data_IF_137265182473
#
_entry.id   IF_137265182473
#
_cell.length_a   1.000
_cell.length_b   1.000
_cell.length_c   1.000
_cell.angle_alpha   90.00
_cell.angle_beta   90.00
_cell.angle_gamma   90.00
#
_symmetry.space_group_name_H-M   'P 1'
#
loop_
_entity.id
_entity.type
_entity.pdbx_description
1 polymer ?
#
# COMPACT_ATOMS: atom_id res chain seq x y z
N UNK A 1 -41.70 -1.93 -24.30
CA UNK A 1 -40.21 -2.98 -24.33
C UNK A 1 -39.66 -2.76 -23.34
N UNK A 2 -39.32 -3.02 -22.57
CA UNK A 2 -39.32 -3.05 -21.05
C UNK A 2 -38.15 -3.98 -21.09
N UNK A 3 -36.38 -3.73 -20.59
CA UNK A 3 -35.68 -4.54 -20.76
C UNK A 3 -35.12 -4.91 -19.09
N UNK A 4 -35.23 -6.18 -19.22
CA UNK A 4 -35.24 -7.35 -18.52
C UNK A 4 -33.94 -7.14 -17.69
N UNK A 5 -34.14 -6.94 -16.02
CA UNK A 5 -32.53 -6.74 -15.23
C UNK A 5 -33.40 -7.97 -14.30
N UNK A 6 -32.67 -9.04 -14.87
CA UNK A 6 -32.00 -10.53 -13.72
C UNK A 6 -31.50 -10.19 -12.88
N UNK A 7 -32.00 -10.00 -11.32
CA UNK A 7 -31.55 -9.90 -10.20
C UNK A 7 -31.06 -11.23 -10.08
N UNK A 8 -29.85 -11.48 -10.19
CA UNK A 8 -29.32 -12.14 -10.12
C UNK A 8 -29.48 -13.18 -7.73
N UNK A 9 -30.35 -13.78 -8.04
CA UNK A 9 -30.66 -14.52 -6.59
C UNK A 9 -29.48 -15.45 -6.28
N UNK A 10 -28.88 -14.75 -4.94
CA UNK A 10 -28.29 -15.30 -4.29
C UNK A 10 -29.17 -16.14 -3.02
N UNK A 11 -29.85 -17.49 -3.76
CA UNK A 11 -30.09 -18.27 -3.14
C UNK A 11 -29.38 -18.75 -1.69
N UNK A 12 -29.44 -18.08 -1.18
CA UNK A 12 -29.01 -18.18 0.61
C UNK A 12 -30.62 -18.97 0.69
N UNK A 13 -30.86 -20.52 1.05
CA UNK A 13 -32.17 -21.39 1.47
C UNK A 13 -32.81 -21.07 2.54
N UNK A 14 -33.59 -19.45 2.90
CA UNK A 14 -34.38 -19.21 3.51
C UNK A 14 -35.73 -19.63 3.16
N UNK A 15 -36.48 -19.98 3.80
CA UNK A 15 -37.76 -20.26 3.83
C UNK A 15 -38.24 -19.15 2.92
N UNK A 16 -39.52 -19.49 2.17
CA UNK A 16 -40.45 -18.73 1.60
C UNK A 16 -41.23 -17.37 2.59
N UNK A 17 -41.58 -17.96 3.76
CA UNK A 17 -41.61 -17.10 5.16
C UNK A 17 -40.80 -16.17 5.30
N UNK A 18 -39.61 -16.24 5.21
CA UNK A 18 -38.95 -15.67 6.25
C UNK A 18 -38.26 -14.15 4.72
N UNK A 19 -38.82 -14.37 3.48
CA UNK A 19 -38.57 -13.98 2.57
C UNK A 19 -39.55 -13.35 2.49
N UNK A 20 -40.77 -13.48 2.70
CA UNK A 20 -41.81 -12.62 2.79
C UNK A 20 -41.89 -11.78 4.17
N UNK A 21 -41.16 -11.95 5.03
CA UNK A 21 -40.53 -11.27 6.43
C UNK A 21 -40.33 -9.80 6.06
N UNK A 22 -38.76 -10.29 5.51
CA UNK A 22 -37.94 -9.14 4.77
C UNK A 22 -38.31 -8.55 4.16
N UNK A 23 -39.31 -8.78 2.69
CA UNK A 23 -39.87 -7.64 1.86
C UNK A 23 -40.99 -6.56 3.29
N UNK A 24 -41.92 -7.33 4.02
CA UNK A 24 -42.58 -7.23 4.98
C UNK A 24 -41.59 -6.14 5.57
N UNK A 25 -40.47 -6.33 6.42
CA UNK A 25 -39.67 -5.21 7.28
C UNK A 25 -39.27 -4.15 6.11
N UNK A 26 -38.99 -4.13 4.60
CA UNK A 26 -38.73 -3.08 3.88
C UNK A 26 -39.75 -1.82 3.58
N UNK A 27 -40.77 -2.54 4.05
CA UNK A 27 -42.56 -1.57 3.62
C UNK A 27 -42.80 -0.55 5.11
N UNK A 28 -41.93 -1.35 6.04
CA UNK A 28 -42.62 0.02 7.20
C UNK A 28 -41.80 1.78 7.46
N UNK A 29 -42.77 2.51 7.21
CA UNK A 29 -42.63 3.88 7.69
C UNK A 29 -42.09 4.38 8.91
N UNK A 30 -41.00 5.00 9.19
CA UNK A 30 -40.24 5.07 10.11
C UNK A 30 -40.87 5.10 11.59
N UNK A 31 -42.23 5.78 11.59
CA UNK A 31 -43.03 6.46 12.40
C UNK A 31 -43.94 5.42 13.03
N UNK A 32 -43.38 3.90 12.51
CA UNK A 32 -44.32 2.80 13.61
C UNK A 32 -43.74 2.06 14.48
N UNK A 33 -41.95 2.58 14.49
CA UNK A 33 -40.57 1.58 15.76
C UNK A 33 -40.92 2.17 16.97
N UNK A 34 -41.60 3.55 17.14
CA UNK A 34 -41.87 4.09 18.38
C UNK A 34 -43.14 3.11 19.34
N UNK A 35 -43.30 2.45 19.10
CA UNK A 35 -44.65 1.35 19.67
C UNK A 35 -44.55 0.66 20.03
N UNK A 36 -43.10 -0.05 19.71
CA UNK A 36 -43.08 -1.93 19.95
C UNK A 36 -41.60 -1.58 21.11
N UNK A 37 -42.16 -1.36 22.09
CA UNK A 37 -41.15 -1.51 23.53
C UNK A 37 -41.13 -3.09 23.49
N UNK A 38 -39.88 -3.14 24.17
CA UNK A 38 -39.28 -4.13 24.48
C UNK A 38 -40.00 -5.78 24.40
N UNK A 39 -39.50 -6.25 23.23
CA UNK A 39 -39.30 -7.81 23.82
C UNK A 39 -39.05 -8.19 22.11
N UNK A 40 -38.31 -9.03 21.68
CA UNK A 40 -37.90 -9.87 20.49
C UNK A 40 -37.53 -9.21 19.54
N UNK A 41 -36.04 -9.56 19.53
CA UNK A 41 -35.21 -10.71 18.45
C UNK A 41 -33.86 -10.67 18.01
N UNK A 42 -33.02 -11.77 19.91
CA UNK A 42 -32.11 -11.74 19.85
C UNK A 42 -31.34 -12.62 18.39
N UNK A 43 -32.05 -12.72 17.77
CA UNK A 43 -31.76 -13.11 16.56
C UNK A 43 -30.94 -12.19 15.27
N UNK A 44 -31.89 -10.63 15.65
CA UNK A 44 -31.44 -9.60 14.66
C UNK A 44 -30.43 -8.91 15.41
N UNK A 45 -30.57 -8.85 16.78
CA UNK A 45 -29.06 -8.33 17.72
C UNK A 45 -27.94 -9.12 17.17
N UNK A 46 -27.77 -10.43 17.39
CA UNK A 46 -26.75 -11.19 17.29
C UNK A 46 -26.28 -11.21 15.37
N UNK A 47 -27.11 -10.96 14.90
CA UNK A 47 -26.91 -10.74 13.03
C UNK A 47 -26.24 -9.57 12.85
N UNK A 48 -26.90 -8.45 13.18
CA UNK A 48 -26.33 -7.15 13.52
C UNK A 48 -24.87 -7.31 14.58
N UNK A 49 -24.48 -7.87 15.53
CA UNK A 49 -23.46 -7.70 15.95
C UNK A 49 -22.53 -8.43 15.06
N UNK A 50 -23.05 -9.67 14.71
CA UNK A 50 -21.96 -10.49 13.89
C UNK A 50 -21.74 -9.67 12.37
N UNK A 51 -22.22 -9.42 11.42
CA UNK A 51 -22.20 -8.78 10.23
C UNK A 51 -21.18 -7.23 10.73
N UNK A 52 -21.28 -6.82 12.08
CA UNK A 52 -20.93 -5.52 12.13
C UNK A 52 -19.48 -6.09 12.95
N UNK A 53 -19.41 -7.10 13.23
CA UNK A 53 -17.86 -8.17 13.16
C UNK A 53 -17.41 -8.28 12.65
N UNK A 54 -17.97 -9.01 11.23
CA UNK A 54 -17.62 -9.49 9.97
C UNK A 54 -17.09 -8.22 9.35
N UNK A 55 -17.52 -7.35 8.92
CA UNK A 55 -17.33 -6.34 8.34
C UNK A 55 -16.28 -5.52 8.96
N UNK A 56 -16.34 -5.37 10.58
CA UNK A 56 -14.82 -4.79 11.27
C UNK A 56 -13.85 -5.95 10.79
N UNK A 57 -13.49 -6.66 10.24
CA UNK A 57 -12.36 -7.32 9.46
C UNK A 57 -12.08 -6.81 7.95
N UNK A 58 -13.27 -5.95 7.63
CA UNK A 58 -12.38 -5.20 6.49
C UNK A 58 -11.68 -4.09 7.06
N UNK A 59 -10.28 -3.86 6.11
CA UNK A 59 -9.64 -2.97 6.78
C UNK A 59 -9.93 -1.31 6.16
N UNK A 60 -9.17 -0.37 6.87
CA UNK A 60 -9.56 0.64 6.18
C UNK A 60 -8.82 0.85 5.11
N UNK A 61 -9.40 1.44 4.13
CA UNK A 61 -8.36 1.23 2.55
C UNK A 61 -7.93 2.90 2.51
N UNK A 62 -7.01 3.35 1.84
CA UNK A 62 -6.35 4.60 1.98
C UNK A 62 -7.69 5.67 1.27
N UNK A 63 -8.88 5.04 0.51
CA UNK A 63 -9.60 6.07 0.04
C UNK A 63 -10.58 6.51 1.09
N UNK A 64 -10.79 5.46 1.90
CA UNK A 64 -11.63 6.18 3.16
C UNK A 64 -11.18 7.29 3.84
N UNK A 65 -10.00 7.25 4.17
CA UNK A 65 -8.68 8.71 4.77
C UNK A 65 -8.79 9.32 3.48
N UNK A 66 -8.84 9.22 2.61
CA UNK A 66 -8.84 10.47 1.53
C UNK A 66 -10.08 11.42 2.00
N UNK A 67 -11.19 10.62 1.79
CA UNK A 67 -12.81 11.23 1.75
C UNK A 67 -13.18 11.32 3.41
N UNK A 68 -12.38 10.60 4.20
CA UNK A 68 -12.34 11.61 5.95
C UNK A 68 -11.75 13.02 5.61
N UNK A 69 -10.36 13.13 5.55
CA UNK A 69 -9.75 14.46 5.54
C UNK A 69 -10.67 15.14 4.51
N UNK A 70 -11.53 14.96 2.97
CA UNK A 70 -11.27 15.95 2.21
C UNK A 70 -13.46 16.46 3.05
N UNK A 71 -13.60 15.39 3.49
CA UNK A 71 -15.02 16.18 4.04
C UNK A 71 -14.90 16.96 4.98
N UNK A 72 -13.89 15.93 5.87
CA UNK A 72 -14.12 17.23 7.40
C UNK A 72 -13.20 18.17 6.95
N UNK A 73 -12.62 18.68 6.14
CA UNK A 73 -11.68 19.85 5.66
C UNK A 73 -12.75 20.22 5.04
N UNK A 74 -13.97 20.26 4.03
CA UNK A 74 -14.95 20.96 3.77
C UNK A 74 -15.83 21.51 4.71
N UNK A 75 -16.44 20.74 5.45
CA UNK A 75 -17.01 20.90 6.52
C UNK A 75 -16.63 21.85 7.52
N UNK A 76 -15.36 21.67 8.26
CA UNK A 76 -14.91 22.77 8.80
C UNK A 76 -14.65 23.86 8.81
N UNK A 77 -14.06 24.30 7.04
CA UNK A 77 -14.03 25.73 6.39
C UNK A 77 -15.60 25.86 6.01
N UNK A 78 -16.62 25.24 5.88
CA UNK A 78 -17.67 25.98 6.07
C UNK A 78 -18.83 26.20 7.02
N UNK A 79 -17.69 26.53 7.83
CA UNK A 79 -18.20 26.95 9.38
C UNK A 79 -19.10 25.88 10.04
N UNK A 80 -18.95 24.05 9.55
CA UNK A 80 -20.00 23.56 10.90
C UNK A 80 -18.52 22.73 11.55
N UNK A 81 -19.60 22.69 12.73
CA UNK A 81 -19.05 22.74 14.47
C UNK A 81 -18.50 21.13 14.51
N UNK A 82 -17.33 20.89 14.49
CA UNK A 82 -16.31 19.58 14.92
C UNK A 82 -17.10 18.37 15.00
N UNK A 83 -17.82 18.69 16.09
CA UNK A 83 -18.57 16.99 16.61
C UNK A 83 -19.39 17.21 15.54
N UNK A 84 -20.70 18.28 15.22
CA UNK A 84 -21.56 17.86 14.00
C UNK A 84 -20.80 16.95 12.54
N UNK A 85 -19.97 17.50 12.82
CA UNK A 85 -19.09 17.03 10.99
C UNK A 85 -18.53 15.72 11.27
N UNK A 86 -18.21 15.15 12.47
CA UNK A 86 -17.67 14.19 12.46
C UNK A 86 -18.77 13.03 12.79
N UNK A 87 -19.62 13.15 13.24
CA UNK A 87 -20.77 12.46 13.17
C UNK A 87 -21.88 12.38 11.74
N UNK A 88 -21.67 13.02 11.08
CA UNK A 88 -22.29 13.09 9.79
C UNK A 88 -21.58 12.61 8.53
N UNK A 89 -20.21 12.89 9.32
CA UNK A 89 -18.71 11.49 8.36
C UNK A 89 -19.01 10.42 8.96
N UNK A 90 -19.77 9.91 9.94
CA UNK A 90 -19.40 8.45 10.39
C UNK A 90 -20.30 7.91 9.77
N UNK A 91 -21.93 8.75 9.53
CA UNK A 91 -23.01 8.16 8.97
C UNK A 91 -22.77 7.97 7.32
N UNK A 92 -22.07 8.79 6.45
CA UNK A 92 -22.03 8.68 5.22
C UNK A 92 -20.28 7.88 4.83
N UNK A 93 -19.90 7.23 6.41
CA UNK A 93 -18.50 6.01 5.57
C UNK A 93 -19.22 4.80 5.21
N UNK A 94 -18.95 4.41 4.31
CA UNK A 94 -19.14 3.35 3.45
C UNK A 94 -18.14 1.72 4.43
N UNK A 95 -17.35 2.36 5.08
CA UNK A 95 -16.21 1.34 5.82
C UNK A 95 -16.50 1.46 7.03
N UNK A 96 -17.47 0.12 7.25
CA UNK A 96 -18.15 -0.14 8.87
C UNK A 96 -16.87 0.51 9.85
N UNK A 97 -15.65 0.14 9.56
CA UNK A 97 -14.45 0.20 10.60
C UNK A 97 -14.12 1.45 11.04
N UNK A 98 -14.14 2.22 10.07
CA UNK A 98 -13.88 3.47 9.50
C UNK A 98 -15.20 4.62 10.19
N UNK A 99 -16.03 4.15 9.94
CA UNK A 99 -17.57 4.87 10.96
C UNK A 99 -17.06 4.90 11.64
N UNK A 100 -17.34 3.15 12.97
CA UNK A 100 -17.03 3.19 14.13
C UNK A 100 -15.41 3.96 14.78
N UNK A 101 -14.55 4.60 14.17
CA UNK A 101 -13.17 5.08 14.48
C UNK A 101 -13.83 6.34 14.64
N UNK A 102 -14.41 7.06 13.16
CA UNK A 102 -15.13 8.26 13.40
C UNK A 102 -15.84 8.94 14.78
N UNK A 103 -17.06 7.72 15.06
CA UNK A 103 -17.51 7.56 16.25
C UNK A 103 -16.90 7.95 17.31
N UNK A 104 -15.74 7.11 17.74
CA UNK A 104 -15.18 7.25 18.97
C UNK A 104 -14.07 8.65 18.73
N UNK A 105 -14.11 9.19 17.53
CA UNK A 105 -13.00 10.31 17.80
C UNK A 105 -14.21 11.53 17.64
N UNK A 106 -15.35 10.89 17.59
CA UNK A 106 -16.65 12.18 17.84
C UNK A 106 -17.03 12.34 19.18
N UNK A 107 -17.42 11.00 19.99
CA UNK A 107 -17.23 11.25 21.86
C UNK A 107 -16.35 11.42 22.55
N UNK A 108 -14.99 11.35 21.75
CA UNK A 108 -13.84 11.75 22.54
C UNK A 108 -13.77 13.40 22.54
N UNK A 109 -14.50 14.06 21.40
CA UNK A 109 -13.92 15.21 21.27
C UNK A 109 -15.30 15.91 22.02
N UNK A 110 -16.20 15.26 22.26
CA UNK A 110 -17.44 15.54 22.68
C UNK A 110 -17.47 15.97 24.53
N UNK A 111 -16.34 14.56 24.97
CA UNK A 111 -16.44 14.92 26.68
C UNK A 111 -15.04 15.90 26.31
N UNK A 112 -14.75 16.78 25.89
CA UNK A 112 -13.99 17.77 25.87
C UNK A 112 -12.51 17.10 25.77
N UNK A 113 -11.68 16.00 24.85
CA UNK A 113 -10.56 15.71 24.44
C UNK A 113 -9.91 16.61 23.23
N UNK A 114 -9.03 16.48 22.77
CA UNK A 114 -8.62 17.15 21.73
C UNK A 114 -8.93 16.24 20.34
N UNK A 115 -8.61 16.27 19.73
CA UNK A 115 -9.28 15.73 17.63
C UNK A 115 -8.10 15.01 17.47
N UNK A 116 -6.87 16.00 18.22
CA UNK A 116 -5.46 14.93 17.66
C UNK A 116 -5.02 13.74 18.60
N UNK A 117 -5.45 14.19 19.68
CA UNK A 117 -4.99 13.03 20.67
C UNK A 117 -6.35 11.94 20.36
N UNK A 118 -7.29 11.97 20.04
CA UNK A 118 -8.43 10.73 19.55
C UNK A 118 -7.86 10.28 18.34
N UNK A 119 -7.30 11.22 17.58
CA UNK A 119 -6.56 10.72 16.04
C UNK A 119 -5.51 9.72 16.55
N UNK A 120 -4.30 9.78 17.59
CA UNK A 120 -3.46 9.50 18.26
C UNK A 120 -3.62 7.96 18.29
N UNK A 121 -4.98 7.60 18.97
CA UNK A 121 -5.10 6.00 19.38
C UNK A 121 -5.47 5.21 18.01
N UNK A 122 -5.19 5.72 17.00
CA UNK A 122 -5.19 4.92 16.00
C UNK A 122 -3.98 5.17 14.98
N UNK A 123 -2.86 4.65 15.36
CA UNK A 123 -1.83 5.00 14.88
C UNK A 123 -1.56 4.21 13.70
N UNK A 124 -2.19 3.48 13.08
CA UNK A 124 -2.11 2.48 11.79
C UNK A 124 -3.09 2.95 10.96
N UNK A 125 -4.33 4.20 11.33
CA UNK A 125 -5.00 5.10 10.27
C UNK A 125 -4.40 6.64 10.26
N UNK A 126 -4.13 7.47 11.39
CA UNK A 126 -3.77 8.27 11.28
C UNK A 126 -2.42 8.35 11.71
N UNK A 127 -1.36 8.84 10.41
CA UNK A 127 0.28 9.14 10.42
C UNK A 127 0.32 10.27 11.95
N UNK A 128 1.59 9.91 11.82
CA UNK A 128 2.26 10.93 13.32
C UNK A 128 2.09 12.54 12.80
N UNK A 129 2.48 12.58 11.46
CA UNK A 129 2.34 14.12 10.29
C UNK A 129 0.84 14.67 10.57
N UNK A 130 -0.17 13.70 10.71
CA UNK A 130 -1.45 14.32 10.44
C UNK A 130 -1.75 15.02 11.76
N UNK A 131 -1.33 13.83 12.48
CA UNK A 131 -1.90 14.25 14.33
C UNK A 131 -1.00 15.54 14.83
N UNK A 132 0.08 15.20 14.74
CA UNK A 132 0.76 16.23 14.33
C UNK A 132 0.58 17.81 14.17
N UNK A 133 -0.19 17.91 12.60
CA UNK A 133 -0.56 18.99 11.93
C UNK A 133 -1.64 19.17 12.58
N UNK A 134 -2.85 18.71 13.12
CA UNK A 134 -3.71 18.92 13.36
C UNK A 134 -3.77 19.57 15.21
N UNK A 135 -2.71 18.82 15.53
CA UNK A 135 -2.52 19.49 16.81
C UNK A 135 -2.53 20.61 16.86
N UNK A 136 -1.01 21.08 16.29
CA UNK A 136 -1.08 22.62 16.07
C UNK A 136 -1.94 23.45 15.68
N UNK A 137 -2.74 22.99 14.79
CA UNK A 137 -4.58 23.58 14.23
C UNK A 137 -5.13 23.86 15.28
N UNK A 138 -4.91 22.84 16.51
CA UNK A 138 -6.08 23.24 17.84
C UNK A 138 -5.39 24.48 18.56
N UNK A 139 -3.77 24.18 18.88
CA UNK A 139 -3.54 25.05 19.57
C UNK A 139 -3.58 26.25 18.98
N UNK A 140 -3.16 26.62 17.63
CA UNK A 140 -3.45 28.15 16.84
C UNK A 140 -4.66 28.40 16.81
N UNK A 141 -5.58 27.16 17.21
CA UNK A 141 -6.97 27.94 16.46
C UNK A 141 -7.20 27.72 14.79
N UNK A 142 -6.15 27.55 14.01
CA UNK A 142 -6.01 27.47 12.53
C UNK A 142 -6.42 26.16 12.01
N UNK A 143 -7.23 25.49 12.68
CA UNK A 143 -7.91 23.42 12.53
C UNK A 143 -8.45 23.72 10.93
N UNK A 144 -9.21 25.21 10.71
CA UNK A 144 -9.51 24.78 9.09
C UNK A 144 -8.68 24.82 8.26
N UNK A 145 -7.29 25.47 8.43
CA UNK A 145 -6.60 25.67 7.59
C UNK A 145 -5.49 24.61 7.35
N UNK A 146 -5.13 23.82 8.39
CA UNK A 146 -4.43 22.83 9.15
C UNK A 146 -5.30 21.49 8.26
N UNK A 147 -6.29 21.28 7.92
CA UNK A 147 -7.57 19.96 7.77
C UNK A 147 -7.49 20.23 6.37
N UNK A 148 -7.52 21.35 5.97
CA UNK A 148 -7.08 21.68 3.92
C UNK A 148 -6.18 21.11 3.56
N UNK A 149 -4.59 21.15 4.05
CA UNK A 149 -3.71 21.22 4.06
C UNK A 149 -3.17 19.53 4.09
N UNK A 150 -3.80 18.84 4.74
CA UNK A 150 -3.73 17.42 5.32
C UNK A 150 -4.78 16.60 4.18
N UNK A 151 -5.91 17.51 4.07
CA UNK A 151 -7.16 16.98 2.67
C UNK A 151 -5.79 16.76 1.44
N UNK A 152 -5.17 17.96 0.85
CA UNK A 152 -4.48 18.25 -0.19
C UNK A 152 -3.19 17.00 -0.17
N UNK A 153 -2.86 17.12 0.94
CA UNK A 153 -1.48 15.83 1.19
C UNK A 153 -1.86 14.11 1.61
N UNK A 154 -2.88 13.69 1.47
CA UNK A 154 -3.30 12.84 2.10
C UNK A 154 -4.10 12.13 0.22
N UNK A 155 -4.87 12.90 -0.82
CA UNK A 155 -5.11 12.77 -1.92
C UNK A 155 -3.82 12.71 -2.57
N UNK A 156 -2.55 13.73 -2.71
CA UNK A 156 -1.36 13.40 -3.72
C UNK A 156 -0.82 12.31 -3.62
N UNK A 157 -0.71 11.87 -2.18
CA UNK A 157 -0.48 10.60 -1.72
C UNK A 157 -0.92 9.38 -2.12
N UNK A 158 -2.13 9.21 -1.88
CA UNK A 158 -3.70 8.75 -2.42
C UNK A 158 -2.96 8.12 -3.70
N UNK A 159 -3.08 9.14 -4.93
CA UNK A 159 -2.82 9.54 -5.77
C UNK A 159 -2.18 8.82 -6.32
N UNK A 160 -0.06 9.17 -5.64
CA UNK A 160 1.11 8.49 -6.12
C UNK A 160 0.54 6.55 -6.09
N UNK A 161 0.04 6.28 -4.97
CA UNK A 161 0.07 5.04 -4.81
C UNK A 161 -0.82 4.07 -5.88
N UNK A 162 -1.24 4.81 -6.09
CA UNK A 162 -2.73 4.59 -7.07
C UNK A 162 -1.73 4.51 -8.76
N UNK A 163 -1.14 5.53 -8.73
CA UNK A 163 -0.27 5.35 -10.31
C UNK A 163 0.41 4.06 -10.41
N UNK A 164 1.23 4.15 -8.88
CA UNK A 164 2.28 2.74 -9.02
C UNK A 164 1.33 1.29 -9.05
N UNK A 165 0.44 0.97 -8.22
CA UNK A 165 -0.77 0.53 -7.99
C UNK A 165 -0.95 -0.17 -9.65
N UNK A 166 -1.65 0.71 -10.25
CA UNK A 166 -2.22 0.65 -11.70
C UNK A 166 -1.27 0.28 -12.40
N UNK A 167 -0.11 0.77 -12.56
CA UNK A 167 1.49 0.36 -13.51
C UNK A 167 1.72 -1.30 -13.45
N UNK A 168 1.83 -1.60 -12.14
CA UNK A 168 2.15 -2.70 -12.01
C UNK A 168 1.08 -3.83 -11.90
N UNK A 169 -0.17 -3.85 -12.35
CA UNK A 169 -1.23 -4.61 -12.62
C UNK A 169 -0.94 -5.44 -13.94
N UNK A 170 -0.32 -4.61 -14.97
CA UNK A 170 -0.12 -5.76 -16.58
C UNK A 170 1.69 -6.58 -16.31
N UNK A 171 2.37 -5.48 -16.08
CA UNK A 171 3.76 -6.77 -15.42
C UNK A 171 3.24 -7.93 -14.52
N UNK A 172 2.37 -7.73 -13.19
CA UNK A 172 1.81 -8.98 -12.43
C UNK A 172 0.93 -9.89 -13.22
N UNK A 173 -0.04 -9.58 -13.73
CA UNK A 173 -0.60 -10.41 -14.80
C UNK A 173 -0.22 -11.35 -15.53
N UNK A 174 1.01 -10.55 -16.44
CA UNK A 174 1.95 -11.53 -17.29
C UNK A 174 2.65 -12.60 -16.30
N UNK A 175 3.40 -11.60 -15.77
CA UNK A 175 4.25 -12.60 -14.59
C UNK A 175 3.48 -14.09 -14.47
N UNK A 176 2.43 -13.87 -14.06
CA UNK A 176 1.40 -14.47 -13.20
C UNK A 176 1.03 -15.80 -14.40
N UNK A 177 0.76 -15.44 -15.49
CA UNK A 177 -0.27 -16.35 -16.44
C UNK A 177 1.63 -16.93 -16.76
N UNK A 178 2.75 -15.95 -17.43
CA UNK A 178 4.05 -17.42 -17.64
C UNK A 178 4.50 -18.06 -16.41
N UNK A 179 4.80 -17.94 -15.28
CA UNK A 179 4.62 -18.90 -14.13
C UNK A 179 3.76 -19.86 -14.37
N UNK A 180 2.26 -19.92 -14.24
CA UNK A 180 1.11 -20.66 -14.34
C UNK A 180 1.79 -21.58 -15.68
N UNK A 181 2.00 -21.48 -16.90
CA UNK A 181 2.20 -21.78 -17.88
C UNK A 181 3.76 -22.54 -17.61
N UNK A 182 4.68 -21.91 -16.93
CA UNK A 182 6.24 -22.93 -16.54
C UNK A 182 5.51 -24.09 -15.42
N UNK A 183 5.06 -23.60 -14.62
CA UNK A 183 4.49 -24.71 -13.63
C UNK A 183 3.44 -26.46 -14.32
N UNK A 184 2.55 -25.62 -15.43
CA UNK A 184 2.04 -26.82 -15.91
C UNK A 184 2.92 -27.40 -16.69
N UNK A 185 3.82 -26.78 -17.59
CA UNK A 185 5.34 -27.81 -18.33
C UNK A 185 5.90 -28.45 -17.61
N UNK A 186 6.21 -28.06 -16.42
CA UNK A 186 7.19 -28.99 -15.49
C UNK A 186 6.53 -30.07 -15.17
N UNK A 187 5.09 -29.80 -14.18
CA UNK A 187 4.31 -31.23 -13.87
C UNK A 187 3.81 -31.67 -14.04
N UNK A 188 3.41 -31.61 -15.89
CA UNK A 188 2.30 -32.40 -16.28
C UNK A 188 3.22 -32.83 -17.96
N UNK A 189 3.94 -31.73 -18.61
CA UNK A 189 4.49 -32.68 -19.95
C UNK A 189 5.91 -32.89 -19.49
N UNK A 190 6.48 -32.86 -19.28
CA UNK A 190 8.25 -32.87 -18.85
C UNK A 190 8.51 -34.23 -18.11
N UNK A 191 7.31 -34.87 -17.32
CA UNK A 191 7.46 -36.13 -17.33
C UNK A 191 6.90 -37.27 -17.95
N UNK A 192 6.32 -36.61 -19.12
CA UNK A 192 5.80 -37.94 -19.94
C UNK A 192 6.73 -37.82 -21.29
N UNK A 193 7.82 -36.84 -21.23
CA UNK A 193 9.07 -37.33 -22.44
C UNK A 193 10.16 -37.71 -21.34
N UNK A 194 10.40 -37.47 -20.31
CA UNK A 194 11.06 -38.53 -19.46
C UNK A 194 10.50 -40.20 -19.45
N UNK A 195 9.88 -40.39 -19.72
CA UNK A 195 9.35 -41.90 -19.89
C UNK A 195 9.78 -42.44 -20.75
N UNK A 196 9.59 -41.54 -22.01
CA UNK A 196 9.87 -42.24 -23.10
C UNK A 196 11.30 -42.22 -23.72
N UNK A 197 12.22 -41.40 -22.95
CA UNK A 197 13.62 -41.61 -22.86
C UNK A 197 13.93 -42.92 -22.32
N UNK A 198 13.70 -42.90 -20.88
CA UNK A 198 14.20 -44.18 -20.05
C UNK A 198 13.66 -45.51 -20.96
N UNK A 199 12.68 -45.46 -21.65
CA UNK A 199 12.30 -46.79 -22.64
C UNK A 199 12.90 -46.86 -23.91
N UNK A 200 13.39 -45.85 -24.00
CA UNK A 200 14.61 -45.74 -25.52
C UNK A 200 16.01 -46.17 -25.23
N UNK A 201 16.17 -46.08 -23.79
CA UNK A 201 18.01 -46.15 -23.42
C UNK A 201 18.71 -45.51 -24.08
N UNK A 202 18.43 -44.58 -24.42
CA UNK A 202 19.15 -43.16 -24.40
C UNK A 202 19.15 -42.17 -23.53
N UNK A 203 21.04 -41.08 -23.44
CA UNK A 203 21.03 -40.44 -22.37
C UNK A 203 20.43 -39.51 -22.55
N UNK A 204 19.74 -38.62 -21.86
CA UNK A 204 18.70 -37.47 -21.53
C UNK A 204 19.85 -36.03 -21.54
N UNK A 205 19.58 -35.72 -23.04
CA UNK A 205 20.74 -33.95 -23.16
C UNK A 205 20.69 -33.53 -21.99
N UNK A 206 21.49 -32.24 -21.09
CA UNK A 206 21.80 -31.94 -20.40
C UNK A 206 21.06 -30.80 -19.58
N UNK A 207 20.46 -30.28 -21.38
CA UNK A 207 19.23 -29.24 -21.13
C UNK A 207 17.94 -29.73 -20.09
N UNK A 208 17.71 -31.17 -20.43
CA UNK A 208 16.31 -31.95 -19.94
C UNK A 208 17.19 -32.70 -18.97
N UNK A 209 18.08 -33.00 -18.61
CA UNK A 209 18.48 -33.23 -17.16
C UNK A 209 17.92 -32.13 -15.96
N UNK A 210 18.45 -30.72 -16.33
CA UNK A 210 18.18 -29.70 -15.19
C UNK A 210 16.60 -29.69 -15.15
N UNK A 211 15.94 -29.48 -16.02
CA UNK A 211 14.53 -29.70 -16.47
C UNK A 211 13.99 -30.79 -15.57
N UNK A 212 14.44 -32.06 -15.59
CA UNK A 212 13.50 -32.97 -14.90
C UNK A 212 14.23 -32.84 -13.68
N UNK A 213 15.19 -32.63 -13.24
CA UNK A 213 15.06 -32.30 -11.90
C UNK A 213 14.59 -31.07 -11.01
N UNK A 214 14.34 -30.04 -12.07
CA UNK A 214 13.57 -29.16 -11.63
C UNK A 214 11.78 -29.64 -11.15
N UNK A 215 11.79 -30.44 -12.24
CA UNK A 215 10.44 -31.27 -12.54
C UNK A 215 10.16 -32.78 -11.19
N UNK A 216 11.06 -32.76 -10.98
CA UNK A 216 10.98 -33.48 -9.71
C UNK A 216 10.72 -33.17 -8.73
N UNK A 217 11.67 -31.93 -8.17
CA UNK A 217 11.60 -31.05 -6.79
C UNK A 217 9.99 -30.73 -7.13
N UNK A 218 9.50 -30.37 -8.13
CA UNK A 218 8.33 -29.59 -8.57
C UNK A 218 6.88 -30.86 -8.24
N UNK A 219 7.53 -32.06 -8.46
CA UNK A 219 6.06 -33.51 -8.41
C UNK A 219 6.49 -33.93 -6.84
N UNK A 220 7.96 -34.39 -6.69
CA UNK A 220 7.83 -35.13 -5.78
C UNK A 220 8.38 -34.37 -4.18
N UNK A 221 8.71 -33.52 -4.15
CA UNK A 221 9.02 -32.39 -3.16
C UNK A 221 8.04 -31.21 -2.80
N UNK A 222 6.95 -31.45 -3.63
CA UNK A 222 6.19 -29.71 -3.45
C UNK A 222 5.62 -29.70 -2.26
N UNK A 223 4.98 -30.49 -1.18
CA UNK A 223 5.54 -30.38 -0.16
C UNK A 223 6.66 -29.84 0.77
N UNK A 224 7.86 -30.12 0.44
CA UNK A 224 9.43 -29.55 1.34
C UNK A 224 9.43 -28.67 0.56
N UNK A 225 9.46 -27.67 -0.75
CA UNK A 225 9.81 -27.27 -1.66
C UNK A 225 9.12 -26.06 -1.42
N UNK A 226 7.26 -26.27 -0.94
CA UNK A 226 6.66 -25.45 -0.24
C UNK A 226 6.75 -24.61 1.01
N UNK A 227 7.36 -25.73 1.30
CA UNK A 227 8.05 -25.50 3.22
C UNK A 227 9.48 -24.48 2.72
N UNK A 228 10.30 -24.88 2.33
CA UNK A 228 11.23 -24.36 2.10
C UNK A 228 11.04 -22.50 1.42
N UNK A 229 10.07 -22.45 0.30
CA UNK A 229 9.78 -20.73 0.10
C UNK A 229 8.67 -20.22 0.98
N UNK A 230 8.24 -21.32 2.15
CA UNK A 230 7.75 -20.81 3.16
C UNK A 230 8.30 -20.11 4.28
N UNK A 231 9.00 -20.66 4.26
CA UNK A 231 10.27 -20.32 5.46
C UNK A 231 10.71 -19.42 5.23
N UNK A 232 11.20 -19.46 3.58
CA UNK A 232 12.25 -18.07 3.17
C UNK A 232 11.53 -16.83 3.42
N UNK A 233 9.71 -16.75 3.18
CA UNK A 233 9.01 -15.94 2.96
C UNK A 233 8.75 -15.16 4.03
N UNK A 234 8.46 -16.23 5.42
CA UNK A 234 8.50 -16.26 7.04
C UNK A 234 9.37 -15.33 7.39
N UNK A 235 10.41 -16.14 7.01
CA UNK A 235 12.39 -15.69 7.40
C UNK A 235 12.23 -14.03 6.94
N UNK A 236 12.15 -14.05 5.91
CA UNK A 236 12.23 -12.16 5.18
C UNK A 236 11.80 -11.54 5.68
N UNK A 237 10.10 -12.40 5.80
CA UNK A 237 9.00 -11.04 6.44
C UNK A 237 9.10 -10.68 7.98
N UNK A 238 9.57 -11.48 9.26
CA UNK A 238 10.27 -11.82 10.11
C UNK A 238 11.22 -10.83 9.97
N UNK A 239 12.19 -10.83 9.37
CA UNK A 239 13.69 -10.17 9.19
C UNK A 239 12.75 -8.97 9.11
N UNK A 240 12.08 -8.38 7.75
CA UNK A 240 11.32 -6.83 7.92
C UNK A 240 10.85 -6.80 8.80
N UNK A 241 10.30 -7.10 9.97
CA UNK A 241 9.51 -6.60 11.36
C UNK A 241 10.74 -6.17 12.40
N UNK A 242 11.79 -6.39 12.35
CA UNK A 242 12.28 -6.23 13.15
C UNK A 242 13.56 -4.74 12.59
N UNK A 243 13.41 -3.46 13.80
CA UNK A 243 13.66 -2.53 13.57
C UNK A 243 15.78 -2.35 12.58
N UNK A 244 16.35 -3.49 13.06
CA UNK A 244 17.64 -3.88 12.43
C UNK A 244 17.56 -4.26 10.56
N UNK A 245 16.31 -5.39 10.50
CA UNK A 245 16.24 -5.90 8.80
C UNK A 245 15.84 -4.64 8.34
N UNK A 246 14.26 -3.61 8.71
CA UNK A 246 13.96 -3.09 7.87
C UNK A 246 14.87 -1.88 7.69
N UNK A 247 16.18 -1.33 8.38
CA UNK A 247 17.41 -0.81 8.15
C UNK A 247 18.48 -1.50 6.72
N UNK A 248 18.91 -2.39 7.19
CA UNK A 248 19.48 -2.95 5.97
C UNK A 248 18.83 -2.97 4.85
N UNK A 249 17.57 -3.51 4.77
CA UNK A 249 16.71 -3.40 3.26
C UNK A 249 16.89 -2.36 2.69
N UNK A 250 16.72 -1.38 3.75
CA UNK A 250 16.36 0.23 2.89
C UNK A 250 17.76 0.62 2.43
N UNK A 251 18.55 -0.04 3.06
CA UNK A 251 20.24 0.41 3.44
C UNK A 251 20.43 0.23 1.47
N UNK A 252 20.39 -0.84 1.47
CA UNK A 252 20.36 -2.25 0.20
C UNK A 252 19.47 -1.67 -0.93
N UNK A 253 17.93 -1.68 -0.84
CA UNK A 253 17.29 -0.77 -1.73
C UNK A 253 18.25 0.43 -1.86
N UNK A 254 18.12 1.49 -1.11
CA UNK A 254 19.15 2.96 -2.17
C UNK A 254 20.30 2.70 -2.47
N UNK A 255 20.85 1.19 -2.80
CA UNK A 255 22.23 0.80 -3.64
C UNK A 255 21.74 0.38 -4.75
N UNK A 256 20.45 -0.02 -5.49
CA UNK A 256 20.29 -0.94 -6.15
C UNK A 256 20.40 0.29 -7.38
N UNK A 257 21.08 0.15 -8.55
CA UNK A 257 21.09 0.78 -9.60
C UNK A 257 19.59 1.23 -10.49
N UNK A 258 19.28 2.54 -10.24
CA UNK A 258 17.83 2.33 -11.44
C UNK A 258 16.78 2.99 -9.91
N UNK A 259 16.61 2.08 -9.46
CA UNK A 259 15.73 1.43 -8.56
C UNK A 259 16.05 2.52 -6.97
N UNK A 260 17.40 2.74 -6.98
CA UNK A 260 17.71 3.38 -5.69
C UNK A 260 17.28 5.01 -5.52
N UNK A 261 18.01 5.51 -7.07
CA UNK A 261 17.09 7.19 -7.05
C UNK A 261 15.40 6.72 -7.26
N UNK A 262 15.19 6.09 -7.59
CA UNK A 262 13.49 6.14 -7.04
C UNK A 262 13.83 5.90 -5.54
N UNK A 263 13.93 5.42 -5.12
CA UNK A 263 13.61 5.20 -3.43
C UNK A 263 14.41 6.78 -2.68
N UNK A 264 15.26 6.83 -3.28
CA UNK A 264 15.87 8.02 -2.64
C UNK A 264 15.20 9.53 -2.77
N UNK A 265 14.67 9.52 -4.30
CA UNK A 265 13.62 10.56 -4.42
C UNK A 265 12.08 11.05 -3.71
N UNK A 266 11.96 9.21 -3.39
CA UNK A 266 10.72 9.31 -2.96
C UNK A 266 10.73 9.53 -1.86
N UNK A 267 11.79 9.32 -0.97
CA UNK A 267 12.45 9.84 0.43
C UNK A 267 12.61 11.25 0.65
N UNK A 268 12.85 11.47 -0.21
CA UNK A 268 13.17 13.24 -0.13
C UNK A 268 11.98 14.25 -0.26
N UNK A 269 11.55 13.43 -1.37
CA UNK A 269 9.76 14.17 -1.40
C UNK A 269 9.17 14.45 -0.24
N UNK A 270 8.94 12.80 0.09
CA UNK A 270 7.92 12.93 1.37
C UNK A 270 8.68 13.30 2.76
N UNK A 271 9.74 13.66 2.84
CA UNK A 271 10.68 14.75 3.90
C UNK A 271 10.42 15.82 3.59
N UNK A 272 10.89 16.44 2.49
CA UNK A 272 10.34 17.97 1.90
C UNK A 272 8.98 18.17 2.23
N UNK A 273 8.11 17.59 1.46
CA UNK A 273 6.44 17.51 2.38
C UNK A 273 5.84 17.58 3.18
N UNK A 274 6.30 16.96 3.61
CA UNK A 274 6.18 16.91 5.30
C UNK A 274 6.36 17.84 6.30
N UNK A 275 7.71 17.93 6.20
CA UNK A 275 8.29 19.48 6.78
C UNK A 275 7.76 20.60 6.38
N UNK A 276 7.68 21.19 4.89
CA UNK A 276 6.96 21.97 4.75
C UNK A 276 5.47 22.07 5.20
N UNK A 277 4.72 21.14 4.89
CA UNK A 277 3.18 21.26 5.79
C UNK A 277 3.23 21.25 7.45
N UNK A 278 3.94 21.31 7.84
CA UNK A 278 4.19 20.92 9.17
C UNK A 278 4.45 22.46 10.01
N UNK A 279 5.63 22.68 8.65
CA UNK A 279 5.65 24.41 9.31
C UNK A 279 5.42 25.27 8.96
N UNK A 280 4.38 25.07 7.84
CA UNK A 280 3.35 26.17 7.34
C UNK A 280 2.06 25.90 8.56
N UNK A 281 2.20 24.98 8.64
CA UNK A 281 0.95 24.84 10.47
C UNK A 281 1.77 25.22 11.64
N UNK A 282 2.50 26.15 11.30
CA UNK A 282 2.65 26.35 12.60
C UNK A 282 3.72 25.66 13.66
N UNK A 283 4.38 24.68 13.38
CA UNK A 283 4.98 23.41 14.21
C UNK A 283 6.30 23.78 14.45
N UNK A 284 7.46 24.22 15.17
CA UNK A 284 8.61 24.50 15.44
C UNK A 284 9.42 23.33 14.66
N UNK A 285 10.84 23.67 13.87
CA UNK A 285 11.41 22.79 13.36
C UNK A 285 11.92 21.81 13.49
N UNK A 286 12.48 21.42 15.12
CA UNK A 286 13.03 20.50 15.53
C UNK A 286 11.93 19.42 15.57
N UNK A 287 10.65 19.79 15.81
CA UNK A 287 9.29 18.60 16.02
C UNK A 287 8.78 18.82 14.73
N UNK A 288 9.06 19.57 13.63
CA UNK A 288 8.58 19.32 12.57
C UNK A 288 9.69 17.86 11.59
N UNK A 289 11.11 18.39 12.42
CA UNK A 289 12.00 17.05 12.01
C UNK A 289 11.97 15.96 12.69
N UNK A 290 11.79 15.80 13.79
CA UNK A 290 11.07 14.77 14.30
C UNK A 290 9.77 13.54 13.89
N UNK A 291 8.78 14.41 13.40
CA UNK A 291 7.52 13.80 12.66
C UNK A 291 7.65 13.49 11.73
N UNK A 292 8.65 14.02 10.82
CA UNK A 292 9.25 14.15 9.47
C UNK A 292 9.85 12.93 9.22
N UNK A 293 10.63 12.72 10.02
CA UNK A 293 11.46 11.40 10.13
C UNK A 293 10.96 10.02 10.01
N UNK A 294 9.62 10.01 11.04
CA UNK A 294 8.81 9.08 11.16
C UNK A 294 7.87 8.96 10.15
N UNK A 295 7.70 10.20 9.34
CA UNK A 295 6.69 9.69 7.97
C UNK A 295 7.62 9.13 6.82
N UNK A 296 9.00 9.81 6.84
CA UNK A 296 9.31 9.45 5.52
C UNK A 296 9.66 7.70 5.04
N UNK A 297 9.15 6.74 6.01
CA UNK A 297 8.90 5.51 5.01
C UNK A 297 10.07 4.73 5.23
N UNK A 298 11.47 5.64 4.91
CA UNK A 298 12.67 4.76 5.16
C UNK A 298 13.49 4.78 6.29
N UNK A 299 13.51 3.41 7.35
CA UNK A 299 14.66 3.81 8.06
C UNK A 299 16.14 4.30 8.00
N UNK A 300 16.31 4.21 6.87
CA UNK A 300 18.02 4.81 7.04
C UNK A 300 17.61 6.51 7.13
N UNK A 301 17.15 6.79 6.20
CA UNK A 301 16.36 8.59 6.35
C UNK A 301 15.78 8.83 7.35
N UNK A 302 14.96 8.08 8.35
CA UNK A 302 14.38 8.36 9.12
C UNK A 302 15.84 8.46 10.26
N UNK A 303 16.85 7.88 10.54
CA UNK A 303 17.66 7.65 11.40
C UNK A 303 18.70 8.98 11.29
N UNK A 304 18.28 9.22 10.26
CA UNK A 304 19.23 10.41 9.77
C UNK A 304 18.64 12.01 10.09
N UNK A 305 17.45 11.55 10.02
CA UNK A 305 16.80 12.91 10.11
C UNK A 305 16.27 13.15 11.70
N UNK A 306 16.23 12.23 12.33
CA UNK A 306 16.84 11.92 13.85
C UNK A 306 17.66 12.80 14.53
N UNK A 307 18.79 12.39 13.68
CA UNK A 307 20.00 12.88 14.30
C UNK A 307 19.90 14.44 14.26
N UNK A 308 19.90 14.94 12.51
CA UNK A 308 19.35 16.48 12.31
C UNK A 308 18.82 17.05 13.02
N UNK A 309 17.37 16.89 13.38
CA UNK A 309 16.47 17.08 14.55
C UNK A 309 17.34 17.55 15.94
N UNK A 310 18.18 16.46 16.46
CA UNK A 310 19.36 16.51 17.43
C UNK A 310 20.01 17.87 17.09
N UNK A 311 20.60 17.57 16.37
CA UNK A 311 21.82 18.68 16.12
C UNK A 311 21.27 20.53 15.89
N UNK A 312 19.99 20.33 15.16
CA UNK A 312 19.34 21.42 15.05
C UNK A 312 19.01 22.25 16.42
N UNK A 313 18.25 21.34 16.98
CA UNK A 313 18.31 21.48 18.62
C UNK A 313 19.38 22.08 19.11
N UNK A 314 20.42 21.89 18.62
CA UNK A 314 21.97 22.40 19.31
C UNK A 314 22.26 24.37 18.77
N UNK A 315 21.19 24.24 18.02
CA UNK A 315 21.83 25.12 16.94
C UNK A 315 22.40 25.36 15.69
N UNK A 316 22.82 23.97 15.41
CA UNK A 316 23.63 23.63 13.98
C UNK A 316 23.17 24.10 12.86
N UNK A 317 22.91 24.61 11.82
CA UNK A 317 22.20 24.64 11.08
C UNK A 317 21.68 23.41 10.17
N UNK A 318 20.35 23.87 9.92
CA UNK A 318 20.07 22.46 9.30
C UNK A 318 20.72 22.04 7.57
N UNK A 319 20.73 22.94 6.97
CA UNK A 319 21.31 22.56 5.92
C UNK A 319 22.80 22.41 5.77
N UNK A 320 23.53 22.87 6.93
CA UNK A 320 25.12 22.22 7.13
C UNK A 320 24.73 20.74 7.58
N UNK A 321 24.04 20.44 8.55
CA UNK A 321 23.90 19.59 8.92
C UNK A 321 24.06 18.17 7.51
N UNK A 322 22.88 18.62 6.86
CA UNK A 322 22.12 17.03 6.08
C UNK A 322 23.34 17.33 5.34
N UNK A 323 24.51 18.45 4.66
CA UNK A 323 25.68 18.13 4.07
C UNK A 323 26.53 17.28 4.25
N UNK A 324 26.63 16.77 5.22
CA UNK A 324 27.19 15.19 6.10
C UNK A 324 26.82 13.81 5.26
N UNK A 325 25.62 14.13 4.42
CA UNK A 325 25.17 13.06 4.26
C UNK A 325 24.38 12.88 2.56
N UNK A 326 25.41 13.46 1.40
CA UNK A 326 25.30 13.73 0.58
C UNK A 326 25.04 12.25 -0.21
N UNK A 327 25.59 11.33 -0.04
CA UNK A 327 24.68 9.61 -0.19
C UNK A 327 23.10 9.88 -0.24
N UNK A 328 22.06 10.64 0.70
CA UNK A 328 20.77 10.37 1.14
C UNK A 328 20.57 12.14 0.82
N UNK A 329 20.82 13.28 0.86
CA UNK A 329 20.50 14.32 0.37
C UNK A 329 21.50 15.02 -0.88
N UNK A 330 21.54 15.07 -1.91
CA UNK A 330 21.81 15.41 -3.43
C UNK A 330 22.31 17.08 -2.93
N UNK A 331 23.14 17.45 -3.16
CA UNK A 331 23.96 18.76 -3.16
C UNK A 331 22.60 20.26 -3.14
N UNK A 332 21.71 19.61 -4.49
CA UNK A 332 20.65 20.60 -4.85
C UNK A 332 19.40 20.92 -3.53
N UNK A 333 19.54 20.05 -3.11
CA UNK A 333 18.55 19.22 -1.63
C UNK A 333 18.85 20.27 -0.58
N UNK A 334 19.97 20.16 -0.51
CA UNK A 334 21.37 20.59 0.58
C UNK A 334 20.73 22.09 0.45
N UNK A 335 21.99 22.59 -0.62
CA UNK A 335 21.80 23.87 -0.87
C UNK A 335 20.15 25.00 -0.83
N UNK A 336 19.20 24.10 -1.39
CA UNK A 336 17.83 24.95 -1.06
C UNK A 336 17.38 24.98 0.29
N UNK A 337 17.89 24.08 0.91
CA UNK A 337 17.34 24.35 2.87
C UNK A 337 18.06 25.37 3.63
N UNK A 338 19.11 24.87 2.63
CA UNK A 338 20.40 26.62 3.22
C UNK A 338 19.70 27.92 2.66
N UNK A 339 19.49 27.68 1.55
CA UNK A 339 18.60 29.27 1.40
C UNK A 339 17.53 29.63 2.11
N UNK A 340 16.58 28.46 2.21
CA UNK A 340 15.42 28.51 2.96
C UNK A 340 15.76 28.99 4.65
N UNK A 341 16.58 28.16 5.13
CA UNK A 341 17.59 28.32 6.42
C UNK A 341 17.53 30.40 6.31
N UNK A 342 18.37 30.61 5.60
CA UNK A 342 19.04 31.81 5.47
C UNK A 342 18.14 32.83 5.41
N UNK A 343 16.71 32.51 4.69
CA UNK A 343 15.58 33.91 4.60
C UNK A 343 14.38 33.09 5.02
N UNK A 344 14.68 32.44 6.59
CA UNK A 344 13.64 32.26 7.01
C UNK A 344 12.34 31.58 6.22
N UNK A 345 12.59 30.73 5.10
CA UNK A 345 11.77 30.02 4.07
C UNK A 345 11.50 28.99 4.10
N UNK A 346 12.03 28.16 5.06
CA UNK A 346 12.36 27.00 4.66
C UNK A 346 11.34 25.75 4.60
N UNK A 347 9.94 26.21 4.63
CA UNK A 347 8.41 25.74 4.38
C UNK A 347 8.26 26.36 2.87
N UNK A 348 8.35 26.93 2.54
CA UNK A 348 8.15 27.42 0.82
C UNK A 348 9.21 27.21 0.39
N UNK A 349 10.64 26.78 0.71
CA UNK A 349 11.70 25.99 -0.40
C UNK A 349 11.21 24.84 -0.24
N UNK A 350 11.21 24.17 0.93
CA UNK A 350 10.84 22.30 1.36
C UNK A 350 9.60 21.99 0.28
N UNK A 351 8.29 22.90 -0.17
CA UNK A 351 7.42 22.56 -0.77
C UNK A 351 8.21 22.06 -2.31
N UNK A 352 8.68 23.27 -2.30
CA UNK A 352 9.40 23.61 -4.47
C UNK A 352 10.16 22.11 -4.45
N UNK A 353 11.06 22.02 -3.33
CA UNK A 353 12.03 20.92 -3.47
C UNK A 353 11.02 19.75 -3.68
N UNK A 354 9.95 19.69 -2.41
CA UNK A 354 8.73 18.36 -2.70
C UNK A 354 8.06 17.93 -4.18
N UNK A 355 7.46 19.33 -4.70
CA UNK A 355 7.09 19.66 -6.11
C UNK A 355 8.05 18.85 -6.93
N UNK A 356 9.97 19.47 -6.64
CA UNK A 356 10.13 19.16 -8.15
C UNK A 356 10.85 17.51 -7.89
N UNK A 357 10.87 16.92 -6.74
CA UNK A 357 10.77 15.23 -6.56
C UNK A 357 10.08 14.47 -6.74
N UNK A 358 8.66 15.40 -6.63
CA UNK A 358 7.34 14.37 -6.91
C UNK A 358 7.14 14.74 -8.32
N UNK A 359 7.38 15.55 -8.98
CA UNK A 359 7.68 15.39 -10.72
C UNK A 359 8.59 14.62 -11.29
N UNK A 360 9.91 14.50 -10.66
CA UNK A 360 10.61 13.40 -11.28
C UNK A 360 9.91 11.79 -11.05
N UNK A 361 9.60 11.85 -9.51
CA UNK A 361 9.18 10.36 -9.05
C UNK A 361 8.13 10.06 -10.00
N UNK A 362 7.01 10.56 -10.70
CA UNK A 362 5.97 10.19 -11.57
C UNK A 362 6.62 10.47 -12.94
N UNK A 363 7.76 11.07 -13.57
CA UNK A 363 8.26 10.71 -14.80
C UNK A 363 8.88 9.59 -14.71
N UNK A 364 9.83 9.02 -13.49
CA UNK A 364 10.23 7.51 -13.80
C UNK A 364 9.30 6.33 -13.62
N UNK A 365 8.11 6.37 -12.90
CA UNK A 365 7.62 5.96 -13.00
C UNK A 365 6.76 5.15 -14.26
N UNK A 366 6.28 6.78 -15.07
CA UNK A 366 6.00 6.47 -16.04
C UNK A 366 6.89 5.78 -17.18
N UNK A 367 8.71 6.32 -17.35
CA UNK A 367 9.85 5.55 -17.94
C UNK A 367 9.66 4.03 -17.46
N UNK A 368 9.53 3.65 -16.24
CA UNK A 368 9.35 2.07 -16.05
C UNK A 368 8.42 1.47 -16.03
N UNK A 369 6.95 1.76 -16.24
CA UNK A 369 6.01 1.12 -17.29
C UNK A 369 6.28 1.23 -18.40
N UNK A 370 7.11 2.29 -19.20
CA UNK A 370 6.96 2.17 -20.99
C UNK A 370 8.37 0.71 -21.02
N UNK A 371 9.37 0.74 -20.45
CA UNK A 371 10.71 -0.06 -20.31
C UNK A 371 9.85 -1.49 -19.82
N UNK A 372 9.25 -1.69 -19.30
CA UNK A 372 8.53 -3.32 -18.62
C UNK A 372 8.10 -3.51 -19.72
N UNK A 373 7.44 -3.29 -20.92
CA UNK A 373 6.80 -3.67 -21.97
C UNK A 373 7.49 -4.47 -22.76
N UNK A 374 8.68 -3.61 -23.32
CA UNK A 374 10.07 -4.49 -24.01
C UNK A 374 10.62 -5.88 -23.03
N UNK A 375 10.99 -5.58 -21.93
CA UNK A 375 11.53 -6.34 -20.86
C UNK A 375 10.71 -7.35 -20.71
N UNK A 376 9.37 -7.68 -20.62
CA UNK A 376 8.37 -8.39 -20.53
C UNK A 376 8.31 -9.36 -21.84
N UNK A 377 8.54 -8.92 -22.80
CA UNK A 377 8.10 -9.76 -24.40
C UNK A 377 9.68 -10.25 -24.58
N UNK A 378 10.52 -9.48 -23.82
CA UNK A 378 12.01 -10.13 -24.18
C UNK A 378 12.09 -11.89 -23.14
N UNK A 379 11.88 -11.62 -21.97
CA UNK A 379 11.94 -12.49 -21.17
C UNK A 379 10.58 -13.74 -21.23
N UNK A 380 9.38 -13.22 -21.67
CA UNK A 380 8.37 -14.23 -22.02
C UNK A 380 9.41 -15.21 -24.12
N UNK A 381 9.55 -14.08 -25.14
CA UNK A 381 10.27 -14.79 -26.07
C UNK A 381 11.10 -15.99 -25.73
N UNK A 382 11.72 -15.34 -24.13
CA UNK A 382 13.17 -16.36 -23.99
C UNK A 382 12.71 -17.61 -23.45
N UNK A 383 11.80 -17.08 -22.15
CA UNK A 383 11.09 -18.59 -21.40
C UNK A 383 10.75 -19.24 -22.35
N UNK A 384 9.60 -18.82 -23.31
CA UNK A 384 8.99 -19.44 -24.00
C UNK A 384 9.76 -20.24 -25.69
N UNK A 385 10.75 -19.58 -25.71
CA UNK A 385 11.58 -20.93 -26.72
C UNK A 385 12.28 -21.69 -25.81
N UNK A 386 12.54 -21.01 -24.69
CA UNK A 386 13.59 -22.11 -23.76
C UNK A 386 12.80 -23.20 -23.45
N UNK A 387 11.48 -23.43 -23.59
CA UNK A 387 10.16 -23.98 -23.21
C UNK A 387 9.72 -24.77 -24.74
N UNK A 388 10.37 -24.26 -25.60
CA UNK A 388 9.94 -25.20 -27.23
C UNK A 388 11.39 -26.04 -27.19
N UNK A 389 12.58 -25.62 -27.10
CA UNK A 389 13.91 -25.40 -27.68
C UNK A 389 13.88 -27.17 -26.78
N UNK A 390 13.38 -26.89 -25.10
CA UNK A 390 13.72 -28.29 -24.63
C UNK A 390 12.88 -29.37 -24.64
N UNK A 391 12.13 -28.81 -25.39
CA UNK A 391 10.88 -29.93 -25.68
C UNK A 391 11.58 -30.94 -27.01
N UNK A 392 11.76 -30.10 -28.05
CA UNK A 392 12.25 -30.34 -29.24
C UNK A 392 13.22 -31.13 -29.51
N UNK A 393 14.35 -30.61 -28.27
CA UNK A 393 15.29 -31.36 -28.77
C UNK A 393 15.66 -32.79 -28.12
N UNK A 394 14.85 -33.25 -27.27
CA UNK A 394 14.55 -34.81 -27.09
C UNK A 394 14.09 -34.91 -28.20
N UNK A 395 12.49 -34.79 -28.60
CA UNK A 395 12.42 -35.02 -30.10
C UNK A 395 13.05 -35.35 -30.78
N UNK A 396 14.06 -34.20 -31.12
CA UNK A 396 14.90 -34.77 -32.32
C UNK A 396 16.08 -35.70 -32.03
N UNK A 397 16.49 -35.91 -31.19
CA UNK A 397 17.34 -36.88 -30.71
C UNK A 397 16.68 -38.18 -30.90
N UNK A 398 15.54 -38.47 -30.51
CA UNK A 398 15.23 -39.54 -31.36
C UNK A 398 14.90 -39.81 -32.63
N UNK A 399 14.36 -39.18 -33.30
CA UNK A 399 14.67 -39.04 -34.70
C UNK A 399 15.66 -39.40 -35.11
N UNK A 400 16.61 -38.78 -34.84
CA UNK A 400 17.62 -39.14 -35.30
C UNK A 400 18.65 -40.18 -35.04
N UNK A 401 18.33 -41.02 -33.82
CA UNK A 401 18.59 -42.42 -33.31
C UNK A 401 18.06 -43.44 -34.46
N UNK A 402 16.52 -42.86 -34.82
CA UNK A 402 15.56 -43.89 -35.23
C UNK A 402 16.22 -44.09 -36.60
N UNK A 403 17.06 -42.40 -37.47
CA UNK A 403 17.05 -42.70 -38.70
C UNK A 403 18.87 -43.59 -38.96
N UNK A 404 19.30 -43.90 -37.92
CA UNK A 404 20.21 -44.13 -37.93
C UNK A 404 20.29 -45.77 -37.38
N UNK A 405 19.20 -46.53 -37.42
CA UNK A 405 19.05 -48.10 -37.33
C UNK A 405 18.07 -48.52 -38.30
#
# INVERSE_FOLDING_TARGET
MENNKQEVRLDIGLSTEDEARLKALNEVAPADLERIGTSGNILVDFYQKVNMYVQSFSGVTVMDRVTFFELLSVMINAGVPLIRSLYVLSDQMTNMKMKLIIRDLAKKVETGGKLSDAMSAFPKIFGEAEVGMVRSGEATGKLNEVLKQIAVQVEKSAGLIRKVKGAMIYPASVVAILIIAIVIMLVAVVPKISGIFEQAGTELPTSTKVLMAMSEIAQKHYIESGLVILIAILGVWLFKQTKTGKYYIHYYLLKIPKFGDIFRKVAISRFARNLASLMKSGVAIVKALEISANAVGNEVYRKRILMAAEDVAQGIPLGENLNDSKFLFPEMVVSMISVGEQTAKVDEVCEKVAEFYEDQVDDMISGLSKMLEPAILVIMGLSVGGLVAAIMQPIMSLTDVADAL
#
